data_IF_521598208809
#
_entry.id   IF_521598208809
#
_cell.length_a   1.000
_cell.length_b   1.000
_cell.length_c   1.000
_cell.angle_alpha   90.00
_cell.angle_beta   90.00
_cell.angle_gamma   90.00
#
_symmetry.space_group_name_H-M   'P 1'
#
loop_
_entity.id
_entity.type
_entity.pdbx_description
1 polymer ?
#
# COMPACT_ATOMS: atom_id res chain seq x y z
N UNK A 1 -8.78 5.80 -13.44
CA UNK A 1 -9.22 6.23 -13.22
C UNK A 1 -8.71 8.01 -13.55
N UNK A 2 -8.67 8.15 -14.53
CA UNK A 2 -7.60 9.69 -14.82
C UNK A 2 -8.56 11.13 -14.09
N UNK A 3 -7.85 11.91 -12.87
CA UNK A 3 -8.79 12.82 -12.72
C UNK A 3 -7.46 14.35 -13.74
N UNK A 4 -8.15 14.63 -14.34
CA UNK A 4 -7.05 15.65 -15.03
C UNK A 4 -6.79 17.17 -14.73
N UNK A 5 -6.10 17.56 -14.46
CA UNK A 5 -5.70 19.31 -13.69
C UNK A 5 -6.31 19.85 -14.46
N UNK A 6 -6.95 21.14 -14.37
CA UNK A 6 -7.47 22.72 -15.08
C UNK A 6 -6.87 23.05 -15.51
N UNK A 7 -5.48 23.32 -15.05
CA UNK A 7 -4.33 24.44 -15.12
C UNK A 7 -3.48 23.53 -16.13
N UNK A 8 -2.74 24.47 -17.26
CA UNK A 8 -1.98 23.78 -18.24
C UNK A 8 -0.28 23.88 -17.79
N UNK A 9 0.63 22.84 -17.87
CA UNK A 9 0.62 21.59 -19.03
C UNK A 9 -0.72 20.84 -17.88
N UNK A 10 -1.83 20.62 -18.86
CA UNK A 10 -2.92 19.62 -18.00
C UNK A 10 -2.04 18.06 -17.29
N UNK A 11 -2.43 18.00 -16.50
CA UNK A 11 -1.78 16.26 -15.88
C UNK A 11 -2.69 15.79 -15.32
N UNK A 12 -2.69 14.13 -14.80
CA UNK A 12 -3.64 13.03 -14.45
C UNK A 12 -2.71 13.37 -12.98
N UNK A 13 -4.00 13.97 -12.00
CA UNK A 13 -3.47 14.08 -10.66
C UNK A 13 -4.14 12.55 -9.64
N UNK A 14 -4.35 11.62 -10.44
CA UNK A 14 -4.73 10.23 -10.43
C UNK A 14 -3.68 9.37 -10.51
N UNK A 15 -2.59 9.55 -11.31
CA UNK A 15 -1.49 8.59 -11.77
C UNK A 15 -1.32 6.89 -10.94
N UNK A 16 -1.34 7.73 -9.87
CA UNK A 16 -1.37 6.16 -8.88
C UNK A 16 -1.96 5.11 -8.74
N UNK A 17 -3.16 5.42 -9.14
CA UNK A 17 -4.38 4.78 -8.59
C UNK A 17 -3.91 3.40 -9.90
N UNK A 18 -4.05 2.11 -9.17
CA UNK A 18 -4.01 0.92 -9.56
C UNK A 18 -4.98 0.57 -9.86
N UNK A 19 -5.10 -0.98 -10.45
CA UNK A 19 -6.70 -1.77 -10.65
C UNK A 19 -6.98 -2.08 -9.48
N UNK A 20 -6.27 -2.45 -8.62
CA UNK A 20 -7.15 -2.50 -7.03
C UNK A 20 -7.50 -1.80 -6.09
N UNK A 21 -6.54 -0.49 -6.38
CA UNK A 21 -7.20 0.70 -5.27
C UNK A 21 -8.50 1.14 -6.40
N UNK A 22 -8.43 1.65 -7.72
CA UNK A 22 -9.13 1.86 -8.46
C UNK A 22 -10.72 0.65 -8.16
N UNK A 23 -10.72 -0.29 -7.95
CA UNK A 23 -11.65 -0.99 -7.17
C UNK A 23 -12.27 -0.79 -6.11
N UNK A 24 -11.17 -0.68 -5.29
CA UNK A 24 -11.61 0.01 -3.67
C UNK A 24 -12.58 1.33 -3.38
N UNK A 25 -11.96 2.42 -4.25
CA UNK A 25 -12.25 3.76 -4.45
C UNK A 25 -13.76 3.64 -4.94
N UNK A 26 -14.33 2.64 -6.68
CA UNK A 26 -15.22 2.01 -6.99
C UNK A 26 -16.07 2.24 -5.82
N UNK A 27 -15.78 1.40 -5.35
CA UNK A 27 -16.79 -0.31 -4.17
C UNK A 27 -17.44 1.60 -2.93
N UNK A 28 -16.65 2.02 -2.84
CA UNK A 28 -16.42 2.92 -1.27
C UNK A 28 -17.62 4.01 -2.16
N UNK A 29 -17.68 4.42 -3.13
CA UNK A 29 -18.42 5.82 -3.94
C UNK A 29 -19.32 5.06 -3.87
N UNK A 30 -19.96 3.52 -4.21
CA UNK A 30 -21.14 2.77 -4.05
C UNK A 30 -21.31 2.82 -2.94
N UNK A 31 -20.84 2.25 -2.27
CA UNK A 31 -21.68 2.29 -0.54
C UNK A 31 -22.20 3.49 0.12
N UNK A 32 -21.25 5.12 -0.19
CA UNK A 32 -21.39 5.79 -0.25
C UNK A 32 -22.84 6.62 -0.83
N UNK A 33 -22.71 6.07 -1.63
CA UNK A 33 -23.91 6.73 -2.72
C UNK A 33 -25.42 5.97 -2.20
N UNK A 34 -25.14 4.69 -1.74
CA UNK A 34 -26.69 3.68 -0.91
C UNK A 34 -26.64 4.55 0.53
N UNK A 35 -25.69 4.36 1.43
CA UNK A 35 -26.04 5.19 2.12
C UNK A 35 -26.75 6.58 2.32
N UNK A 36 -25.72 7.80 1.39
CA UNK A 36 -26.59 8.83 0.88
C UNK A 36 -28.34 8.56 0.38
N UNK A 37 -28.43 7.51 -0.07
CA UNK A 37 -29.96 7.45 -0.63
C UNK A 37 -30.92 6.96 0.69
N UNK A 38 -30.43 6.51 2.19
CA UNK A 38 -30.66 6.19 3.10
C UNK A 38 -30.95 7.28 3.68
N UNK A 39 -29.66 8.10 4.00
CA UNK A 39 -30.31 8.99 4.88
C UNK A 39 -31.35 10.03 3.94
N UNK A 40 -31.08 10.57 2.75
CA UNK A 40 -32.38 11.18 2.12
C UNK A 40 -33.45 10.56 2.18
N UNK A 41 -34.06 9.70 2.46
CA UNK A 41 -35.57 8.78 2.54
C UNK A 41 -35.68 8.54 3.95
N UNK A 42 -34.64 9.35 4.94
CA UNK A 42 -34.83 9.32 6.76
C UNK A 42 -34.84 8.13 7.21
N UNK A 43 -34.21 6.76 6.86
CA UNK A 43 -33.74 5.81 6.93
C UNK A 43 -32.66 5.52 7.66
N UNK A 44 -31.60 6.56 7.88
CA UNK A 44 -30.31 6.38 8.28
C UNK A 44 -30.10 7.48 8.80
N UNK A 45 -28.36 7.88 9.23
CA UNK A 45 -27.89 8.87 9.86
C UNK A 45 -26.22 9.22 8.98
N UNK A 46 -26.25 10.67 8.98
CA UNK A 46 -24.79 10.53 8.35
C UNK A 46 -23.43 10.25 9.02
N UNK A 47 -23.77 9.87 10.23
CA UNK A 47 -22.81 9.14 10.58
C UNK A 47 -22.12 8.12 10.51
N UNK A 48 -23.51 7.05 9.75
CA UNK A 48 -23.58 6.04 8.75
C UNK A 48 -22.44 5.79 7.90
N UNK A 49 -22.11 6.86 7.00
CA UNK A 49 -21.41 7.47 6.22
C UNK A 49 -19.82 7.56 6.74
N UNK A 50 -19.82 7.95 7.95
CA UNK A 50 -17.83 8.23 8.57
C UNK A 50 -17.79 7.09 9.52
N UNK A 51 -18.08 5.63 9.66
CA UNK A 51 -18.39 4.77 10.26
C UNK A 51 -17.04 4.43 10.07
N UNK A 52 -15.86 4.05 10.66
CA UNK A 52 -14.60 3.52 10.75
C UNK A 52 -14.50 2.36 9.40
N UNK A 53 -13.88 2.19 8.09
CA UNK A 53 -13.67 0.92 7.36
C UNK A 53 -12.86 0.14 7.77
N UNK A 54 -12.84 -1.37 8.37
CA UNK A 54 -11.68 -2.35 8.76
C UNK A 54 -11.27 -2.81 7.04
N UNK A 55 -9.77 -2.15 7.05
CA UNK A 55 -9.50 -3.01 5.97
C UNK A 55 -8.77 -3.94 5.89
N UNK A 56 -8.63 -4.90 7.32
CA UNK A 56 -8.31 -6.14 7.93
C UNK A 56 -9.33 -6.97 6.99
N UNK A 57 -10.67 -6.74 6.82
CA UNK A 57 -11.90 -7.73 6.42
C UNK A 57 -11.38 -7.68 4.89
N UNK A 58 -10.88 -6.89 4.17
CA UNK A 58 -10.73 -6.81 2.85
C UNK A 58 -9.70 -7.42 1.90
N UNK A 59 -8.68 -8.20 3.01
CA UNK A 59 -7.85 -8.92 2.76
C UNK A 59 -7.14 -10.28 3.24
N UNK A 60 -6.71 -11.52 2.40
CA UNK A 60 -6.92 -12.35 3.17
C UNK A 60 -5.30 -12.79 3.53
N UNK A 61 -4.41 -11.79 3.02
CA UNK A 61 -2.89 -12.40 3.19
C UNK A 61 -2.40 -10.64 3.42
N UNK A 62 -1.14 -10.38 4.15
CA UNK A 62 -0.71 -9.13 4.34
C UNK A 62 1.06 -9.28 4.07
N UNK A 63 1.60 -8.52 3.53
CA UNK A 63 2.72 -8.40 2.59
C UNK A 63 3.44 -7.18 3.46
N UNK A 64 3.91 -7.46 4.53
CA UNK A 64 4.43 -6.54 5.68
C UNK A 64 5.94 -6.15 5.19
N UNK A 65 6.01 -5.41 5.02
CA UNK A 65 7.77 -4.36 5.00
C UNK A 65 7.96 -4.01 6.31
N UNK A 66 9.04 -4.38 6.93
CA UNK A 66 9.47 -4.03 7.73
C UNK A 66 11.29 -3.08 7.61
N UNK A 67 11.57 -2.26 7.63
CA UNK A 67 13.03 -1.71 7.36
C UNK A 67 12.72 -0.97 8.93
N UNK A 68 14.07 -1.69 9.21
CA UNK A 68 15.05 -1.08 10.64
C UNK A 68 16.63 -0.29 10.31
N UNK A 69 16.64 0.52 11.36
CA UNK A 69 18.08 1.22 11.26
C UNK A 69 18.59 1.39 13.04
N UNK A 70 19.90 1.28 12.76
CA UNK A 70 20.38 1.72 14.19
C UNK A 70 20.70 3.08 14.22
N UNK A 71 20.22 4.07 14.03
CA UNK A 71 20.42 5.20 13.67
C UNK A 71 19.09 5.72 13.09
N UNK A 72 18.16 6.55 14.01
CA UNK A 72 17.00 7.39 13.84
C UNK A 72 16.63 8.01 12.61
N UNK A 73 17.60 9.16 12.25
CA UNK A 73 17.79 9.71 11.15
C UNK A 73 17.45 8.70 9.68
N UNK A 74 18.16 8.03 9.74
CA UNK A 74 18.14 7.08 8.73
C UNK A 74 16.81 6.24 8.43
N UNK A 75 15.89 6.16 9.07
CA UNK A 75 14.65 5.79 9.47
C UNK A 75 13.54 6.15 8.64
N UNK A 76 13.58 7.73 8.53
CA UNK A 76 13.31 8.93 7.68
C UNK A 76 13.58 8.70 6.73
N UNK A 77 15.06 8.79 6.19
CA UNK A 77 14.84 8.50 4.53
C UNK A 77 14.69 6.88 4.10
N UNK A 78 14.83 5.75 5.04
CA UNK A 78 14.23 4.36 4.41
C UNK A 78 13.06 4.59 4.76
N UNK A 79 12.13 5.43 5.29
CA UNK A 79 10.32 6.02 4.79
C UNK A 79 10.32 6.34 3.77
N UNK A 80 11.20 7.30 3.46
CA UNK A 80 10.45 8.33 1.85
C UNK A 80 11.26 7.58 0.94
N UNK A 81 11.92 6.24 1.07
CA UNK A 81 12.48 5.60 -0.31
C UNK A 81 10.99 4.64 0.15
N UNK A 82 10.97 3.61 1.24
CA UNK A 82 9.63 2.84 0.68
C UNK A 82 8.51 3.64 0.36
N UNK A 83 7.87 4.74 0.65
CA UNK A 83 6.38 5.86 0.18
C UNK A 83 6.87 5.44 -1.38
N UNK A 84 8.00 6.14 -1.50
CA UNK A 84 8.10 6.23 -2.83
C UNK A 84 8.21 5.32 -4.06
N UNK A 85 8.35 4.00 -3.38
CA UNK A 85 8.54 3.20 -4.15
C UNK A 85 7.59 1.92 -3.74
N UNK A 86 6.72 1.65 -3.14
CA UNK A 86 5.54 1.20 -2.53
C UNK A 86 4.78 1.01 -3.51
N UNK A 87 4.23 2.16 -4.27
CA UNK A 87 2.87 1.92 -5.06
C UNK A 87 3.52 1.11 -6.83
N UNK A 88 5.35 1.39 -7.08
CA UNK A 88 5.89 0.49 -7.90
C UNK A 88 5.40 -0.84 -7.40
N UNK A 89 6.47 -1.93 -6.64
CA UNK A 89 5.55 -2.71 -6.03
C UNK A 89 4.26 -3.28 -6.21
N UNK A 90 3.41 -2.73 -5.83
CA UNK A 90 2.26 -2.85 -5.55
C UNK A 90 1.73 -2.90 -7.47
N UNK A 91 2.24 -2.21 -8.17
CA UNK A 91 1.89 -2.60 -9.31
C UNK A 91 2.60 -3.57 -9.86
N UNK A 92 3.90 -4.11 -9.53
CA UNK A 92 4.67 -5.51 -10.10
C UNK A 92 3.67 -6.86 -9.77
N UNK A 93 3.35 -6.76 -8.53
CA UNK A 93 2.04 -7.81 -7.53
C UNK A 93 1.39 -7.91 -9.07
N UNK A 94 0.61 -6.98 -8.69
CA UNK A 94 -0.92 -6.82 -9.89
C UNK A 94 -0.75 -7.12 -10.80
N UNK A 95 0.61 -6.83 -11.55
CA UNK A 95 0.72 -6.82 -12.83
C UNK A 95 1.32 -8.44 -13.53
N UNK A 96 1.94 -9.16 -12.74
CA UNK A 96 3.02 -10.15 -12.55
C UNK A 96 1.92 -11.54 -11.89
N UNK A 97 1.44 -11.32 -11.25
CA UNK A 97 0.74 -12.31 -10.23
C UNK A 97 -1.04 -12.29 -11.12
N UNK A 98 -1.60 -11.01 -11.14
CA UNK A 98 -3.24 -10.68 -11.72
C UNK A 98 -3.59 -10.90 -10.35
N UNK A 99 -3.07 -10.45 -9.24
CA UNK A 99 -3.80 -10.48 -7.69
C UNK A 99 -4.14 -8.70 -7.22
N UNK A 100 -5.46 -9.17 -6.60
CA UNK A 100 -5.56 -7.48 -6.18
C UNK A 100 -4.42 -7.49 -4.98
N UNK A 101 -4.41 -6.30 -4.96
CA UNK A 101 -3.18 -5.54 -3.97
C UNK A 101 -3.76 -4.45 -3.18
N UNK A 102 -4.07 -4.10 -1.77
CA UNK A 102 -4.55 -3.19 -1.31
C UNK A 102 -3.52 -2.58 -0.26
N UNK A 103 -2.60 -1.44 -1.01
CA UNK A 103 -1.58 -0.68 0.00
C UNK A 103 -2.50 0.08 1.44
N UNK A 104 -2.06 -0.62 2.40
CA UNK A 104 -2.49 0.25 3.97
C UNK A 104 -2.02 1.60 3.89
N UNK A 105 -2.96 2.55 3.76
CA UNK A 105 -3.04 4.05 4.10
C UNK A 105 -1.64 5.03 5.06
N UNK A 106 -1.85 3.82 6.16
CA UNK A 106 -0.25 4.13 7.20
C UNK A 106 0.58 3.59 6.81
N UNK A 107 1.46 4.18 7.63
CA UNK A 107 2.93 3.76 7.11
C UNK A 107 3.44 3.74 9.06
N UNK A 108 3.72 3.06 9.56
CA UNK A 108 4.07 2.58 10.95
C UNK A 108 5.24 3.48 11.16
N UNK A 109 5.57 4.22 11.78
CA UNK A 109 6.91 4.94 11.72
C UNK A 109 7.25 4.69 13.31
N UNK A 110 8.40 3.88 13.84
CA UNK A 110 8.85 4.28 15.13
C UNK A 110 10.61 4.04 15.18
N UNK A 111 11.11 4.58 16.14
CA UNK A 111 12.36 5.04 16.74
C UNK A 111 13.54 4.06 16.05
N UNK A 112 13.35 3.38 15.64
CA UNK A 112 14.19 2.56 14.95
C UNK A 112 13.46 1.48 13.62
N UNK A 113 12.66 1.60 13.59
CA UNK A 113 11.58 1.01 12.58
C UNK A 113 10.65 1.63 11.92
N UNK A 114 10.18 1.10 10.74
CA UNK A 114 9.70 1.41 10.09
C UNK A 114 8.75 0.45 9.37
N UNK A 115 7.55 -0.03 9.64
CA UNK A 115 6.48 -0.88 8.95
C UNK A 115 5.54 -0.52 7.37
N UNK A 116 5.47 -1.04 6.82
CA UNK A 116 4.49 -0.20 5.61
C UNK A 116 3.70 -1.63 5.50
N UNK A 117 2.61 -2.12 5.14
CA UNK A 117 1.55 -3.29 4.95
C UNK A 117 0.75 -3.03 3.68
N UNK A 118 0.69 -4.21 2.72
CA UNK A 118 0.51 -4.17 1.55
C UNK A 118 -0.59 -5.54 2.00
N UNK A 119 -1.94 -5.30 1.97
CA UNK A 119 -2.94 -6.54 1.71
C UNK A 119 -3.45 -6.87 0.56
N UNK A 120 -2.94 -8.41 0.46
CA UNK A 120 -2.74 -8.96 -0.83
C UNK A 120 -3.92 -10.47 -0.93
N UNK A 121 -4.80 -10.43 -2.17
CA UNK A 121 -5.83 -11.22 -2.19
C UNK A 121 -5.11 -12.46 -2.97
N UNK A 122 -4.42 -12.97 -2.75
CA UNK A 122 -4.15 -14.33 -3.64
C UNK A 122 -3.83 -15.81 -3.23
N UNK A 123 -4.25 -16.65 -3.92
CA UNK A 123 -3.79 -18.41 -3.20
C UNK A 123 -2.20 -18.32 -3.15
N UNK A 124 -1.87 -18.55 -1.95
CA UNK A 124 -0.68 -18.88 -1.71
C UNK A 124 -0.22 -19.90 -2.45
N UNK A 125 -0.46 -20.83 -2.23
CA UNK A 125 0.15 -22.17 -2.94
C UNK A 125 0.47 -22.06 -4.18
N UNK A 126 0.29 -21.15 -4.98
CA UNK A 126 0.56 -21.11 -6.56
C UNK A 126 1.44 -19.80 -6.54
N UNK A 127 1.43 -18.74 -5.67
CA UNK A 127 2.37 -17.43 -6.16
C UNK A 127 2.91 -17.29 -4.66
N UNK A 128 3.26 -17.99 -3.89
CA UNK A 128 4.51 -18.05 -3.04
C UNK A 128 5.59 -17.05 -3.36
N UNK A 129 6.19 -18.51 -4.62
CA UNK A 129 7.65 -18.34 -5.04
C UNK A 129 7.87 -17.13 -5.82
N UNK A 130 6.71 -16.71 -6.60
CA UNK A 130 6.58 -15.42 -7.28
C UNK A 130 6.76 -14.03 -6.58
N UNK A 131 5.55 -13.98 -5.31
CA UNK A 131 5.52 -12.88 -4.49
C UNK A 131 6.64 -13.01 -3.84
N UNK A 132 8.30 -14.12 -3.48
CA UNK A 132 8.86 -14.20 -2.87
C UNK A 132 10.23 -13.05 -4.08
N UNK A 133 10.10 -13.65 -4.83
CA UNK A 133 11.45 -13.45 -6.37
C UNK A 133 10.71 -11.82 -6.19
N UNK A 134 9.56 -11.21 -6.40
CA UNK A 134 9.43 -9.71 -6.16
C UNK A 134 9.42 -9.28 -5.10
N UNK A 135 9.23 -9.59 -4.17
CA UNK A 135 9.74 -8.76 -2.70
C UNK A 135 11.58 -8.80 -2.36
N UNK A 136 11.91 -10.14 -2.79
CA UNK A 136 13.58 -10.07 -3.10
C UNK A 136 14.04 -8.75 -4.13
N UNK A 137 13.03 -9.00 -5.66
CA UNK A 137 13.71 -8.19 -6.35
C UNK A 137 13.52 -6.70 -6.05
N UNK A 138 12.82 -6.41 -4.49
CA UNK A 138 12.48 -4.69 -4.37
C UNK A 138 13.40 -4.90 -2.90
N UNK A 139 13.56 -6.12 -2.13
CA UNK A 139 15.01 -5.75 -1.55
C UNK A 139 16.13 -5.49 -1.79
N UNK A 140 16.75 -6.11 -2.95
CA UNK A 140 18.12 -5.42 -3.57
C UNK A 140 17.70 -3.87 -4.36
N UNK A 141 16.89 -3.50 -4.42
CA UNK A 141 16.92 -2.00 -4.96
C UNK A 141 17.01 -0.94 -3.91
N UNK A 142 16.32 -1.50 -2.32
CA UNK A 142 16.68 -0.61 -1.56
C UNK A 142 18.14 -0.34 -0.89
N UNK A 143 18.50 -2.02 -1.44
CA UNK A 143 20.10 -2.01 -0.16
C UNK A 143 20.81 -1.53 -1.54
N UNK A 144 20.50 -1.46 -2.92
CA UNK A 144 21.66 -0.64 -3.52
C UNK A 144 21.41 0.52 -3.45
N UNK A 145 19.93 1.26 -3.53
CA UNK A 145 19.72 2.75 -3.32
C UNK A 145 20.75 2.94 -2.26
N UNK A 146 20.66 2.25 -0.78
CA UNK A 146 20.99 2.70 0.26
C UNK A 146 22.86 2.54 0.16
N UNK A 147 23.51 1.90 -0.08
CA UNK A 147 24.83 2.04 -0.75
C UNK A 147 25.28 2.76 -1.02
N UNK A 148 24.61 3.51 -2.43
CA UNK A 148 25.14 4.83 -3.23
C UNK A 148 24.47 5.94 -2.28
N UNK A 149 24.13 5.98 -1.24
CA UNK A 149 24.30 7.43 -0.37
C UNK A 149 24.93 7.21 0.49
N UNK A 150 25.89 6.45 0.73
CA UNK A 150 27.66 6.54 1.50
C UNK A 150 27.41 6.63 3.03
N UNK A 151 25.85 6.73 3.81
CA UNK A 151 25.34 6.57 5.10
C UNK A 151 25.07 5.13 5.91
N UNK A 152 24.67 3.96 4.95
CA UNK A 152 23.74 2.99 5.33
C UNK A 152 24.29 1.81 5.85
N UNK A 153 25.53 1.16 5.79
CA UNK A 153 25.77 -0.18 6.18
C UNK A 153 25.32 -0.81 6.92
N UNK A 154 24.43 -0.63 8.05
CA UNK A 154 23.11 -1.67 8.60
C UNK A 154 21.82 -1.11 8.65
N UNK A 155 21.35 -0.91 7.33
CA UNK A 155 19.67 -0.75 7.08
C UNK A 155 19.25 -2.18 6.27
N UNK A 156 18.13 -2.77 7.32
CA UNK A 156 17.90 -3.86 6.88
C UNK A 156 16.36 -3.40 6.40
N UNK A 157 16.21 -4.18 5.35
CA UNK A 157 14.67 -4.14 4.89
C UNK A 157 14.34 -5.86 4.61
N UNK A 158 13.51 -6.01 5.62
CA UNK A 158 12.67 -7.58 5.42
C UNK A 158 11.42 -7.44 4.87
N UNK A 159 11.01 -8.13 3.89
CA UNK A 159 9.60 -8.49 3.41
C UNK A 159 8.95 -10.03 3.79
N UNK A 160 7.72 -9.86 4.68
CA UNK A 160 7.57 -11.26 4.88
C UNK A 160 5.77 -11.39 4.81
N UNK A 161 5.44 -12.45 4.40
CA UNK A 161 3.69 -12.75 3.87
C UNK A 161 3.20 -13.38 5.44
N UNK A 162 2.19 -12.48 5.73
CA UNK A 162 1.45 -12.85 6.73
C UNK A 162 -0.26 -12.79 6.77
N UNK A 163 -0.83 -14.05 7.58
CA UNK A 163 -1.81 -14.06 7.69
C UNK A 163 -3.21 -12.71 8.21
N UNK A 164 -1.95 -11.61 9.06
CA UNK A 164 -2.48 -11.03 9.91
C UNK A 164 -1.87 -9.60 9.35
N UNK A 165 -2.43 -8.30 9.06
CA UNK A 165 -1.95 -7.14 9.17
C UNK A 165 -0.86 -6.71 10.29
N UNK A 166 -1.09 -7.33 11.38
CA UNK A 166 -0.26 -6.80 12.41
C UNK A 166 -0.04 -7.35 13.62
#
# INVERSE_FOLDING_TARGET
MPVITSIEPCQNSTRNVTRSTAAVVRSELNRGAEIARQVLAENADWAALFEPVDLSVRSQNFLVLTASSEVVDNITECAGWIEGNLIGLAINLEHKLNIDVIPWPEIQIESYRIIAVLGVNCNLEENAGAIEQISNEFIDRFHTANNLSNNLSNNILKVELRDRAV
#
